data_IF_072282842654
#
_entry.id   IF_072282842654
#
_cell.length_a   1.000
_cell.length_b   1.000
_cell.length_c   1.000
_cell.angle_alpha   90.00
_cell.angle_beta   90.00
_cell.angle_gamma   90.00
#
_symmetry.space_group_name_H-M   'P 1'
#
loop_
_entity.id
_entity.type
_entity.pdbx_description
1 polymer ?
#
# COMPACT_ATOMS: atom_id res chain seq x y z
N UNK A 1 -0.79 -7.90 22.95
CA UNK A 1 -1.92 -7.18 22.26
C UNK A 1 -2.67 -8.54 21.58
N UNK A 2 -3.12 -9.51 21.99
CA UNK A 2 -3.48 -10.25 21.25
C UNK A 2 -4.92 -11.18 21.65
N UNK A 3 -5.44 -10.17 22.88
CA UNK A 3 -6.70 -10.48 23.22
C UNK A 3 -7.96 -11.12 22.47
N UNK A 4 -8.06 -11.19 20.83
CA UNK A 4 -9.44 -10.40 20.22
C UNK A 4 -9.47 -11.39 18.72
N UNK A 5 -8.26 -12.37 19.08
CA UNK A 5 -8.32 -13.08 17.75
C UNK A 5 -7.48 -14.40 17.91
N UNK A 6 -8.33 -15.49 17.98
CA UNK A 6 -7.89 -16.70 18.22
C UNK A 6 -6.79 -17.14 17.00
N UNK A 7 -6.24 -16.47 16.19
CA UNK A 7 -5.28 -16.43 15.07
C UNK A 7 -4.52 -15.48 15.83
N UNK A 8 -3.11 -15.70 14.92
CA UNK A 8 -2.19 -14.70 14.65
C UNK A 8 -2.62 -13.59 13.50
N UNK A 9 -2.58 -12.34 13.01
CA UNK A 9 -2.51 -11.41 12.13
C UNK A 9 -1.50 -11.51 11.48
N UNK A 10 -0.15 -11.41 11.67
CA UNK A 10 0.97 -11.93 11.21
C UNK A 10 1.58 -13.11 11.53
N UNK A 11 1.77 -14.31 11.29
CA UNK A 11 2.34 -15.39 11.48
C UNK A 11 3.43 -15.50 11.17
N UNK A 12 4.61 -16.59 12.28
CA UNK A 12 5.49 -16.46 12.00
C UNK A 12 6.19 -16.58 10.77
N UNK A 13 7.12 -16.30 9.98
CA UNK A 13 7.55 -16.15 9.07
C UNK A 13 8.44 -18.12 8.49
N UNK A 14 8.07 -18.39 7.78
CA UNK A 14 8.36 -20.04 7.10
C UNK A 14 8.48 -20.13 5.95
N UNK A 15 9.01 -18.99 4.92
CA UNK A 15 9.59 -19.19 3.62
C UNK A 15 10.60 -18.16 3.75
N UNK A 16 11.39 -17.90 2.26
CA UNK A 16 11.82 -17.16 2.36
C UNK A 16 11.29 -16.19 1.45
N UNK A 17 10.29 -16.42 0.89
CA UNK A 17 9.02 -15.51 0.42
C UNK A 17 8.38 -14.56 0.98
N UNK A 18 7.95 -15.12 2.34
CA UNK A 18 7.56 -14.08 3.26
C UNK A 18 7.81 -12.84 3.98
N UNK A 19 9.24 -12.88 4.20
CA UNK A 19 8.91 -11.52 4.90
C UNK A 19 9.65 -10.67 3.62
N UNK A 20 9.82 -10.52 2.30
CA UNK A 20 9.44 -10.06 1.09
C UNK A 20 8.28 -9.20 0.69
N UNK A 21 7.14 -10.23 0.60
CA UNK A 21 5.83 -9.68 0.82
C UNK A 21 5.69 -9.20 1.81
N UNK A 22 5.84 -9.29 3.72
CA UNK A 22 5.36 -8.58 4.36
C UNK A 22 6.01 -6.89 4.41
N UNK A 23 7.61 -6.70 3.58
CA UNK A 23 7.85 -5.82 3.56
C UNK A 23 6.94 -5.13 3.00
N UNK A 24 6.71 -5.14 1.66
CA UNK A 24 5.87 -4.89 0.85
C UNK A 24 4.63 -4.33 1.36
N UNK A 25 4.23 -5.10 2.04
CA UNK A 25 2.55 -5.15 2.89
C UNK A 25 3.11 -3.82 3.82
N UNK A 26 3.78 -3.89 4.59
CA UNK A 26 4.25 -2.76 5.22
C UNK A 26 4.79 -1.04 4.71
N UNK A 27 5.12 -1.21 3.50
CA UNK A 27 5.50 -0.34 2.87
C UNK A 27 4.21 0.07 2.20
N UNK A 28 3.17 -0.81 1.86
CA UNK A 28 1.85 -0.33 1.04
C UNK A 28 0.94 0.19 2.44
N UNK A 29 0.91 -0.06 3.26
CA UNK A 29 0.02 0.04 4.60
C UNK A 29 0.61 1.48 5.46
N UNK A 30 1.78 1.95 5.37
CA UNK A 30 2.50 3.22 5.89
C UNK A 30 2.19 4.11 5.00
N UNK A 31 2.09 3.73 4.07
CA UNK A 31 2.33 4.62 2.47
C UNK A 31 0.76 5.60 2.80
N UNK A 32 -0.38 4.09 1.99
CA UNK A 32 -1.88 4.35 2.36
C UNK A 32 -1.94 5.19 3.95
N UNK A 33 -1.49 5.06 4.68
CA UNK A 33 -1.87 5.83 6.24
C UNK A 33 -1.09 6.91 5.93
N UNK A 34 -0.25 7.37 5.50
CA UNK A 34 0.60 8.16 5.34
C UNK A 34 -0.11 9.35 5.03
N UNK A 35 -0.85 8.78 3.55
CA UNK A 35 -1.27 9.40 2.52
C UNK A 35 -2.70 9.88 3.10
N UNK A 36 -3.73 9.08 3.93
CA UNK A 36 -4.87 9.21 4.16
C UNK A 36 -4.81 10.23 5.48
N UNK A 37 -3.76 10.17 6.60
CA UNK A 37 -3.21 11.50 7.54
C UNK A 37 -3.34 12.41 7.07
N UNK A 38 -2.31 12.41 5.83
CA UNK A 38 -1.91 13.69 5.44
C UNK A 38 -3.03 14.61 4.86
N UNK A 39 -4.06 13.89 3.93
CA UNK A 39 -4.81 14.31 3.01
C UNK A 39 -6.02 14.89 4.49
N UNK A 40 -6.25 14.19 4.98
CA UNK A 40 -7.27 14.65 6.48
C UNK A 40 -6.42 16.01 7.00
N UNK A 41 -5.15 15.60 7.63
CA UNK A 41 -4.91 16.82 7.89
C UNK A 41 -4.88 17.70 6.99
N UNK A 42 -4.19 18.12 6.10
CA UNK A 42 -4.76 19.23 4.96
C UNK A 42 -5.88 19.75 5.08
N UNK A 43 -7.54 19.23 4.74
CA UNK A 43 -8.49 19.23 4.55
C UNK A 43 -8.47 20.23 6.18
N UNK A 44 -8.50 19.05 6.97
CA UNK A 44 -8.52 20.25 8.44
C UNK A 44 -8.13 21.08 8.87
N UNK A 45 -6.56 21.74 8.15
CA UNK A 45 -6.14 22.67 8.61
C UNK A 45 -6.59 23.59 7.35
N UNK A 46 -7.23 23.18 6.49
CA UNK A 46 -7.51 24.34 4.92
C UNK A 46 -9.13 24.57 5.81
N UNK A 47 -9.43 23.76 6.76
CA UNK A 47 -11.11 24.23 6.56
C UNK A 47 -10.94 25.01 8.11
N UNK A 48 -9.81 25.17 8.77
CA UNK A 48 -9.40 26.00 9.99
C UNK A 48 -8.97 27.30 9.45
N UNK A 49 -8.01 27.06 8.71
CA UNK A 49 -7.39 28.11 8.54
C UNK A 49 -7.90 29.29 7.40
N UNK A 50 -8.55 28.96 6.51
CA UNK A 50 -9.88 29.35 5.75
C UNK A 50 -10.87 29.68 5.78
N UNK A 51 -11.62 29.37 6.98
CA UNK A 51 -12.51 29.15 7.67
C UNK A 51 -13.24 31.05 7.62
N UNK A 52 -14.66 30.90 7.18
CA UNK A 52 -15.40 32.49 6.79
C UNK A 52 -14.60 33.53 8.31
N UNK A 53 -14.07 34.70 8.18
CA UNK A 53 -14.25 35.43 9.09
C UNK A 53 -14.99 36.74 8.62
N UNK A 54 -15.18 38.02 9.71
CA UNK A 54 -14.77 39.39 9.07
C UNK A 54 -13.52 39.11 8.46
N UNK A 55 -13.70 40.09 7.82
CA UNK A 55 -12.37 40.93 6.74
C UNK A 55 -11.47 39.84 5.74
N UNK A 56 -12.52 38.15 5.89
CA UNK A 56 -12.52 36.81 4.75
C UNK A 56 -13.29 36.55 4.65
N UNK A 57 -14.37 37.26 3.71
CA UNK A 57 -15.04 37.29 3.28
C UNK A 57 -15.47 36.84 1.48
N UNK A 58 -14.32 37.05 0.77
CA UNK A 58 -14.04 37.01 -0.55
C UNK A 58 -12.75 36.19 -0.53
N UNK A 59 -13.17 34.61 -1.29
CA UNK A 59 -11.56 34.26 -1.38
C UNK A 59 -11.27 34.55 -2.66
N UNK A 60 -10.00 34.65 -2.80
CA UNK A 60 -8.88 34.85 -3.94
C UNK A 60 -9.11 34.07 -4.79
N UNK A 61 -9.15 34.10 -5.50
CA UNK A 61 -9.45 33.29 -7.27
C UNK A 61 -8.08 33.31 -7.69
N UNK A 62 -6.90 32.53 -7.14
CA UNK A 62 -6.24 32.06 -7.64
C UNK A 62 -6.23 31.09 -9.03
N UNK A 63 -6.15 31.46 -10.15
CA UNK A 63 -5.92 30.40 -11.65
C UNK A 63 -4.53 29.87 -11.88
N UNK A 64 -4.48 28.85 -11.42
CA UNK A 64 -3.51 27.45 -11.55
C UNK A 64 -2.14 28.20 -11.31
N UNK A 65 -1.27 26.65 -10.97
CA UNK A 65 -0.14 26.81 -11.08
C UNK A 65 0.91 25.57 -11.57
N UNK A 66 1.35 25.99 -12.48
CA UNK A 66 1.95 25.07 -13.12
C UNK A 66 2.92 24.11 -12.52
N UNK A 67 3.61 24.91 -11.67
CA UNK A 67 4.95 24.16 -10.29
C UNK A 67 4.05 23.15 -9.75
N UNK A 68 2.63 23.45 -9.77
CA UNK A 68 2.07 22.66 -8.09
C UNK A 68 1.37 21.45 -9.36
N UNK A 69 1.10 21.48 -10.02
CA UNK A 69 0.47 21.12 -11.07
C UNK A 69 1.30 19.93 -11.58
N UNK A 70 2.62 20.04 -12.04
CA UNK A 70 3.50 18.98 -12.13
C UNK A 70 4.15 18.35 -10.99
N UNK A 71 4.30 18.90 -9.83
CA UNK A 71 4.65 18.28 -8.61
C UNK A 71 3.93 17.47 -8.04
N UNK A 72 2.35 17.48 -8.01
CA UNK A 72 1.57 16.97 -8.12
C UNK A 72 0.89 15.32 -8.48
N UNK A 73 1.31 15.66 -9.94
CA UNK A 73 1.65 14.99 -11.15
C UNK A 73 2.77 14.13 -10.88
N UNK A 74 4.02 14.22 -10.50
CA UNK A 74 5.08 13.59 -11.08
C UNK A 74 5.14 12.54 -10.06
N UNK A 75 5.25 13.55 -8.67
CA UNK A 75 4.98 13.08 -7.69
C UNK A 75 4.71 11.55 -7.00
N UNK A 76 3.19 11.39 -7.26
CA UNK A 76 2.62 9.95 -7.24
C UNK A 76 2.98 8.95 -8.33
N UNK A 77 3.02 9.31 -9.71
CA UNK A 77 3.73 8.72 -11.05
C UNK A 77 4.86 8.25 -10.58
N UNK A 78 6.27 9.11 -9.55
CA UNK A 78 7.25 8.12 -9.56
C UNK A 78 7.02 7.40 -8.19
N UNK A 79 5.89 7.09 -7.45
CA UNK A 79 5.59 6.66 -6.20
C UNK A 79 5.11 5.50 -6.69
N UNK A 80 4.09 5.75 -7.30
CA UNK A 80 3.55 4.10 -8.07
C UNK A 80 4.20 3.35 -9.06
N UNK A 81 5.48 4.11 -10.00
CA UNK A 81 6.18 3.03 -10.61
C UNK A 81 7.42 2.25 -9.69
N UNK A 82 7.97 3.25 -8.76
CA UNK A 82 8.50 2.44 -7.82
C UNK A 82 7.90 1.23 -7.02
N UNK A 83 6.72 1.53 -6.63
CA UNK A 83 5.73 0.68 -6.13
C UNK A 83 5.44 -1.02 -7.03
N UNK A 84 5.36 -0.32 -8.28
CA UNK A 84 4.81 -1.48 -9.19
C UNK A 84 6.34 -2.31 -9.83
N UNK A 85 7.63 -1.57 -10.27
CA UNK A 85 8.59 -2.52 -9.59
C UNK A 85 9.26 -3.28 -8.75
N UNK A 86 9.26 -2.81 -7.55
CA UNK A 86 9.42 -3.61 -6.15
C UNK A 86 8.24 -5.10 -6.40
N UNK A 87 7.10 -4.66 -6.69
CA UNK A 87 6.00 -5.76 -6.84
C UNK A 87 6.07 -6.81 -7.66
N UNK A 88 6.76 -6.61 -9.13
CA UNK A 88 6.72 -7.15 -10.04
C UNK A 88 7.87 -7.86 -9.87
N UNK A 89 9.02 -7.41 -9.19
CA UNK A 89 10.45 -7.90 -8.96
C UNK A 89 9.88 -9.45 -7.39
N UNK A 90 9.03 -8.93 -6.75
CA UNK A 90 8.78 -9.82 -5.71
C UNK A 90 7.90 -11.22 -6.86
N UNK A 91 6.85 -10.53 -7.20
CA UNK A 91 6.06 -12.20 -8.24
C UNK A 91 7.20 -12.53 -9.44
N UNK A 92 8.00 -11.87 -10.22
CA UNK A 92 8.69 -12.99 -10.85
C UNK A 92 9.56 -14.00 -10.00
N UNK A 93 10.14 -13.51 -9.04
CA UNK A 93 10.75 -14.45 -7.94
C UNK A 93 9.77 -15.55 -7.44
N UNK A 94 8.36 -15.39 -7.02
CA UNK A 94 7.82 -16.19 -6.36
C UNK A 94 7.27 -16.77 -7.33
N UNK A 95 7.33 -16.62 -8.79
CA UNK A 95 6.50 -17.52 -9.90
C UNK A 95 7.56 -18.53 -10.60
N UNK A 96 9.34 -18.23 -10.11
CA UNK A 96 10.20 -19.10 -10.80
C UNK A 96 10.62 -20.26 -9.58
N UNK A 97 10.01 -21.10 -9.90
CA UNK A 97 10.82 -22.34 -8.99
C UNK A 97 12.09 -22.91 -9.17
N UNK A 98 12.56 -22.73 -8.36
CA UNK A 98 14.25 -23.62 -8.40
C UNK A 98 13.89 -24.48 -8.85
N UNK A 99 15.02 -25.23 -9.99
CA UNK A 99 15.22 -26.37 -10.70
C UNK A 99 15.09 -27.33 -10.40
N UNK A 100 15.46 -28.14 -8.57
CA UNK A 100 14.96 -29.12 -8.02
C UNK A 100 14.26 -28.90 -6.37
N UNK A 101 12.77 -28.39 -6.96
CA UNK A 101 12.02 -27.90 -6.79
C UNK A 101 10.79 -29.48 -6.40
N UNK A 102 10.51 -30.06 -4.81
CA UNK A 102 9.81 -31.19 -5.17
C UNK A 102 8.45 -30.78 -5.68
N UNK A 103 8.01 -31.87 -6.64
CA UNK A 103 6.60 -31.66 -7.19
C UNK A 103 6.32 -32.18 -6.28
N UNK A 104 4.54 -31.48 -5.74
CA UNK A 104 3.36 -31.79 -5.10
C UNK A 104 2.48 -31.91 -5.83
N UNK A 105 1.56 -33.30 -6.40
CA UNK A 105 0.10 -32.59 -6.86
C UNK A 105 -0.67 -33.06 -5.89
N UNK A 106 -1.44 -31.23 -5.76
CA UNK A 106 -2.43 -31.70 -5.00
C UNK A 106 -4.00 -31.62 -6.28
N UNK A 107 -5.05 -32.51 -5.37
CA UNK A 107 -6.29 -32.81 -6.12
C UNK A 107 -7.32 -32.48 -4.75
N UNK A 108 -8.15 -31.57 -5.40
CA UNK A 108 -9.38 -31.14 -4.84
C UNK A 108 -10.38 -32.18 -5.01
N UNK A 109 -10.93 -32.00 -3.75
CA UNK A 109 -12.42 -33.32 -3.58
C UNK A 109 -13.07 -31.98 -2.73
N UNK A 110 -14.30 -32.88 -2.70
CA UNK A 110 -15.30 -32.16 -1.98
C UNK A 110 -15.51 -32.88 -0.55
N UNK A 111 -14.91 -31.38 0.07
CA UNK A 111 -14.33 -31.28 1.60
C UNK A 111 -12.97 -32.10 1.71
N UNK A 112 -12.12 -32.30 1.08
CA UNK A 112 -10.83 -33.04 1.25
C UNK A 112 -9.72 -32.71 -0.05
N UNK A 113 -8.76 -32.55 0.53
CA UNK A 113 -7.51 -32.67 -0.17
C UNK A 113 -6.70 -34.04 -0.56
N UNK A 114 -6.21 -34.60 -1.61
CA UNK A 114 -5.11 -35.38 -1.97
C UNK A 114 -4.16 -34.69 -2.37
N UNK A 115 -2.46 -35.54 -1.88
CA UNK A 115 -1.48 -35.37 -2.22
C UNK A 115 -0.44 -36.20 -2.68
N UNK A 116 -0.33 -36.17 -3.82
CA UNK A 116 0.93 -37.45 -4.52
C UNK A 116 1.64 -36.59 -5.00
#
# INVERSE_FOLDING_TARGET
>A
MSRFLPFPIFPRQASTLAPRIDHLLYYLLGMSGLMTVLIAGLILYFSIRYRRRPGNERATQVHGSNRLEIAWSVVPLGIFLFTYVWGASIYFWAYTPPMDSLEIYGVGKQWMWKFQ
#
